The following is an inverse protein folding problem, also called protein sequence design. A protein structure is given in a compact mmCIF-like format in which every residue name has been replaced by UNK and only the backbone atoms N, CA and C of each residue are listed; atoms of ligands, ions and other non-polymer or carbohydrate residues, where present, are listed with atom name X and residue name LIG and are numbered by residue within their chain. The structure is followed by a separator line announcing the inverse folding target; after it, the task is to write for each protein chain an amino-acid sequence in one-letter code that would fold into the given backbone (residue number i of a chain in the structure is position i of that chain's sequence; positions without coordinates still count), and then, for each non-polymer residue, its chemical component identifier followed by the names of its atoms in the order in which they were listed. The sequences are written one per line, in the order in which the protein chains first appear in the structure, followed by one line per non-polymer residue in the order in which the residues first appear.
data_IF_260027886039
#
_entry.id   IF_260027886039
#
_cell.length_a   1.000
_cell.length_b   1.000
_cell.length_c   1.000
_cell.angle_alpha   90.00
_cell.angle_beta   90.00
_cell.angle_gamma   90.00
#
_symmetry.space_group_name_H-M   'P 1'
#
loop_
_entity.id
_entity.type
_entity.pdbx_description
1 polymer ?
#
# COMPACT_ATOMS: atom_id res chain seq x y z
N UNK A 1 -7.09 9.65 2.08
CA UNK A 1 -5.24 9.54 2.28
C UNK A 1 -4.35 8.77 1.30
N UNK A 2 -3.97 8.73 0.51
CA UNK A 2 -2.93 7.51 -0.23
C UNK A 2 -1.82 7.72 0.61
N UNK A 3 -0.85 6.46 0.15
CA UNK A 3 0.43 5.37 0.73
C UNK A 3 1.15 4.74 -0.26
N UNK A 4 2.27 4.42 -0.49
CA UNK A 4 3.03 3.46 -1.40
C UNK A 4 3.82 2.50 -0.36
N UNK A 5 3.84 1.62 -0.95
CA UNK A 5 4.68 0.53 -0.52
C UNK A 5 5.63 -0.16 -1.51
N UNK A 6 7.15 -0.61 -1.63
CA UNK A 6 7.73 -0.78 -2.58
C UNK A 6 8.97 0.15 -3.30
N UNK A 7 8.24 1.23 -3.22
CA UNK A 7 9.38 2.21 -4.07
C UNK A 7 10.94 1.90 -3.72
N UNK A 8 11.58 1.46 -2.71
CA UNK A 8 13.08 1.18 -2.62
C UNK A 8 13.50 -0.23 -2.46
N UNK A 9 12.10 -1.59 -2.99
CA UNK A 9 12.76 -2.30 -2.92
C UNK A 9 13.43 -2.95 -4.45
N UNK A 10 14.14 -4.29 -4.77
CA UNK A 10 15.10 -4.70 -5.71
C UNK A 10 14.13 -5.55 -6.65
N UNK A 11 12.73 -5.48 -6.08
CA UNK A 11 11.92 -6.54 -6.70
C UNK A 11 10.91 -6.62 -6.02
N UNK A 12 9.44 -7.23 -6.95
CA UNK A 12 8.11 -7.14 -6.31
C UNK A 12 7.59 -5.53 -7.57
N UNK A 13 6.34 -5.68 -7.27
CA UNK A 13 5.73 -4.15 -7.65
C UNK A 13 5.76 -3.25 -6.74
N UNK A 14 5.63 -1.97 -7.12
CA UNK A 14 5.30 -0.98 -5.89
C UNK A 14 3.55 -0.89 -6.06
N UNK A 15 3.17 -0.96 -4.69
CA UNK A 15 1.57 -0.90 -4.53
C UNK A 15 1.27 0.15 -3.62
N UNK A 16 0.25 0.44 -4.19
CA UNK A 16 -0.52 2.15 -3.65
C UNK A 16 -1.81 1.86 -3.16
N UNK A 17 -2.26 2.36 -2.41
CA UNK A 17 -3.59 2.34 -1.90
C UNK A 17 -4.01 3.90 -1.67
N UNK A 18 -5.29 4.06 -2.42
CA UNK A 18 -6.08 5.06 -1.66
C UNK A 18 -7.10 4.87 -1.01
N UNK A 19 -7.56 5.83 0.07
CA UNK A 19 -8.23 5.03 1.21
C UNK A 19 -9.09 6.47 1.72
N UNK A 20 -10.44 6.14 1.51
CA UNK A 20 -11.23 7.30 2.62
C UNK A 20 -11.52 6.30 3.68
N UNK A 21 -11.37 7.03 4.65
CA UNK A 21 -12.04 6.70 5.86
C UNK A 21 -13.58 7.47 6.77
N UNK A 22 -14.51 7.21 6.97
CA UNK A 22 -15.26 8.19 7.81
C UNK A 22 -14.87 8.81 8.33
N UNK A 23 -14.99 10.39 8.46
CA UNK A 23 -14.89 11.08 10.12
C UNK A 23 -15.23 10.32 11.32
N UNK A 24 -14.62 10.70 12.15
CA UNK A 24 -15.15 10.04 13.45
C UNK A 24 -15.10 8.37 13.65
N UNK A 25 -14.29 7.64 12.64
CA UNK A 25 -14.08 6.33 12.61
C UNK A 25 -12.64 5.91 13.70
N UNK A 26 -12.89 5.41 14.95
CA UNK A 26 -11.45 5.05 15.49
C UNK A 26 -11.42 3.63 15.37
N UNK A 27 -10.07 3.51 15.11
CA UNK A 27 -9.30 2.49 14.72
C UNK A 27 -8.46 1.84 15.58
N UNK A 28 -8.27 1.08 16.77
CA UNK A 28 -7.41 0.67 17.57
C UNK A 28 -6.05 0.17 16.56
N UNK A 29 -5.26 0.46 17.65
CA UNK A 29 -3.31 0.81 16.62
C UNK A 29 -3.52 0.98 15.88
N UNK A 30 -4.37 1.73 14.98
CA UNK A 30 -3.91 2.53 13.60
C UNK A 30 -3.00 3.23 14.08
N UNK A 31 -1.88 3.19 13.28
CA UNK A 31 -0.51 4.26 12.80
C UNK A 31 -0.03 4.12 11.41
N UNK A 32 0.83 4.40 11.50
CA UNK A 32 2.32 4.25 10.15
C UNK A 32 2.31 2.76 9.68
N UNK A 33 2.54 1.95 8.75
CA UNK A 33 2.74 0.55 8.92
C UNK A 33 4.34 0.14 9.25
N UNK A 34 4.81 1.06 9.37
CA UNK A 34 6.20 0.78 10.07
C UNK A 34 6.55 0.99 11.37
N UNK A 35 5.93 1.59 11.97
CA UNK A 35 5.51 1.83 13.29
C UNK A 35 5.01 0.57 14.33
N UNK A 36 3.68 0.31 13.16
CA UNK A 36 3.23 -1.72 13.50
C UNK A 36 4.67 -2.81 13.39
N UNK A 37 5.41 -3.17 14.50
CA UNK A 37 5.95 -3.48 14.74
C UNK A 37 6.35 -5.02 14.50
N UNK A 38 5.46 -6.07 14.40
CA UNK A 38 5.46 -6.99 13.76
C UNK A 38 4.30 -7.42 12.80
N UNK A 39 4.27 -8.84 11.67
CA UNK A 39 3.62 -8.86 10.75
C UNK A 39 2.17 -8.92 11.05
N UNK A 40 2.03 -10.03 12.24
CA UNK A 40 0.69 -10.30 13.01
C UNK A 40 0.09 -8.99 13.41
N UNK A 41 0.33 -7.95 13.52
CA UNK A 41 -0.06 -6.80 14.53
C UNK A 41 -0.66 -5.59 13.01
N UNK A 42 0.28 -6.18 12.02
CA UNK A 42 0.19 -5.27 10.55
C UNK A 42 -1.47 -6.24 10.22
N UNK A 43 -1.25 -7.41 10.11
CA UNK A 43 -2.45 -8.38 9.77
C UNK A 43 -3.77 -8.21 10.66
N UNK A 44 -4.04 -8.13 11.99
CA UNK A 44 -5.09 -7.52 12.92
C UNK A 44 -5.41 -6.39 12.59
N UNK A 45 -4.65 -5.17 12.54
CA UNK A 45 -5.06 -4.25 12.31
C UNK A 45 -5.45 -3.95 10.50
N UNK A 46 -5.17 -4.66 9.50
CA UNK A 46 -5.59 -4.67 8.44
C UNK A 46 -7.29 -5.10 8.17
N UNK A 47 -7.35 -6.25 9.14
CA UNK A 47 -8.69 -7.04 9.39
C UNK A 47 -9.22 -6.14 9.93
N UNK A 48 -9.01 -5.60 11.20
CA UNK A 48 -9.96 -4.18 11.88
C UNK A 48 -10.36 -3.18 11.24
N UNK A 49 -9.69 -2.86 9.66
CA UNK A 49 -9.48 -1.67 9.11
C UNK A 49 -11.13 -2.46 8.02
N UNK A 50 -10.72 -3.50 7.05
CA UNK A 50 -12.03 -4.25 6.44
C UNK A 50 -12.87 -4.25 7.44
N UNK A 51 -13.15 -4.62 8.54
CA UNK A 51 -14.56 -4.48 9.20
C UNK A 51 -14.93 -3.21 9.64
N UNK A 52 -14.54 -2.15 9.33
CA UNK A 52 -14.67 -0.64 9.20
C UNK A 52 -16.06 -0.53 8.79
N UNK A 53 -17.16 0.18 9.31
CA UNK A 53 -17.86 0.39 8.55
C UNK A 53 -17.87 1.43 7.66
N UNK A 54 -18.10 1.44 5.85
CA UNK A 54 -18.11 2.73 5.83
C UNK A 54 -16.66 3.01 4.96
N UNK A 55 -15.80 2.31 5.29
CA UNK A 55 -14.44 2.45 4.92
C UNK A 55 -14.31 2.23 3.34
N UNK A 56 -13.79 2.45 2.44
CA UNK A 56 -13.28 2.17 0.80
C UNK A 56 -12.10 2.40 0.50
N UNK A 57 -11.68 1.92 -0.20
CA UNK A 57 -10.35 1.89 -0.86
C UNK A 57 -10.11 1.48 -2.08
N UNK A 58 -8.56 1.75 -2.50
CA UNK A 58 -8.61 1.33 -4.14
C UNK A 58 -7.42 0.74 -4.08
N UNK A 59 -6.66 0.03 -4.66
CA UNK A 59 -5.64 -0.33 -4.73
C UNK A 59 -4.97 -0.44 -6.30
N UNK A 60 -3.73 0.27 -6.37
CA UNK A 60 -3.12 0.68 -7.68
C UNK A 60 -1.48 -0.52 -7.67
N UNK A 61 -0.98 -0.83 -8.64
CA UNK A 61 0.36 -1.63 -8.65
C UNK A 61 1.37 -1.18 -9.91
N UNK A 62 2.70 -1.01 -9.31
CA UNK A 62 3.36 -0.76 -10.89
C UNK A 62 4.25 -1.61 -10.79
N UNK A 63 4.25 -2.59 -11.73
CA UNK A 63 4.91 -3.67 -11.72
C UNK A 63 6.31 -3.19 -12.78
N UNK A 64 7.49 -4.31 -12.14
CA UNK A 64 8.60 -3.91 -12.70
C UNK A 64 9.22 -3.69 -13.78
N UNK A 65 8.41 -4.04 -14.95
CA UNK A 65 8.21 -3.86 -16.32
C UNK A 65 7.91 -1.75 -16.42
N UNK A 66 6.95 -2.04 -15.99
CA UNK A 66 6.22 -0.36 -15.72
C UNK A 66 7.26 0.15 -15.05
N UNK A 67 8.15 0.10 -14.08
CA UNK A 67 8.96 1.12 -13.22
C UNK A 67 10.15 1.08 -14.33
N UNK A 68 10.08 -0.13 -14.69
CA UNK A 68 12.05 0.06 -15.59
C UNK A 68 11.60 0.71 -16.74
N UNK A 69 10.25 0.98 -17.89
CA UNK A 69 10.01 1.82 -18.62
C UNK A 69 10.00 3.28 -18.01
N UNK A 70 9.54 3.58 -17.35
CA UNK A 70 8.48 4.30 -16.61
C UNK A 70 9.69 5.16 -15.57
N UNK A 71 10.67 4.92 -15.12
CA UNK A 71 11.26 5.24 -13.97
C UNK A 71 10.46 5.23 -12.80
N UNK A 72 11.11 4.60 -11.33
CA UNK A 72 10.11 4.88 -10.21
C UNK A 72 9.46 6.23 -10.30
N UNK A 73 10.22 6.85 -10.25
CA UNK A 73 9.18 8.05 -9.63
C UNK A 73 7.68 8.29 -10.40
N UNK A 74 7.78 8.14 -11.86
CA UNK A 74 6.63 8.23 -12.37
C UNK A 74 5.51 7.00 -12.60
N UNK A 75 6.60 5.60 -12.60
CA UNK A 75 5.82 4.52 -12.10
C UNK A 75 5.37 4.85 -10.69
N UNK A 76 5.39 4.97 -9.89
CA UNK A 76 4.54 5.80 -8.32
C UNK A 76 3.71 6.61 -8.62
N UNK A 77 4.12 7.93 -9.08
CA UNK A 77 2.75 8.79 -9.30
C UNK A 77 1.48 8.19 -10.34
N UNK A 78 2.17 7.29 -11.13
CA UNK A 78 0.83 6.70 -12.16
C UNK A 78 0.05 5.82 -11.42
N UNK A 79 0.69 4.92 -10.32
CA UNK A 79 -0.14 4.43 -9.19
C UNK A 79 -1.13 5.24 -8.12
N UNK A 80 -0.20 5.72 -7.82
CA UNK A 80 -1.02 6.94 -6.93
C UNK A 80 -2.24 7.66 -7.68
N UNK A 81 -2.21 8.17 -8.79
CA UNK A 81 -3.41 8.53 -9.38
C UNK A 81 -4.41 7.42 -9.89
N UNK A 82 -3.85 6.81 -10.35
CA UNK A 82 -5.22 5.45 -11.21
C UNK A 82 -5.68 4.92 -9.29
N UNK A 83 -5.19 4.45 -8.39
CA UNK A 83 -5.73 4.49 -7.20
C UNK A 83 -6.93 5.23 -6.27
N UNK A 84 -6.44 6.69 -6.57
CA UNK A 84 -7.34 7.73 -6.01
C UNK A 84 -8.75 7.91 -7.24
N UNK A 85 -8.19 7.93 -8.75
CA UNK A 85 -9.39 7.74 -9.28
C UNK A 85 -9.95 6.60 -9.49
N UNK A 86 -10.05 5.07 -9.09
CA UNK A 86 -10.32 4.12 -8.72
C UNK A 86 -11.08 4.51 -7.54
N UNK A 87 -10.69 5.18 -5.93
CA UNK A 87 -11.69 5.29 -5.39
C UNK A 87 -12.65 6.71 -5.09
N UNK A 88 -12.15 7.65 -6.21
CA UNK A 88 -13.68 8.45 -6.54
C UNK A 88 -14.45 8.05 -7.14
N UNK A 89 -14.19 6.79 -8.05
CA UNK A 89 -15.52 6.25 -8.80
C UNK A 89 -16.09 5.39 -7.47
N UNK A 90 -15.60 5.19 -6.50
CA UNK A 90 -16.48 3.74 -5.97
C UNK A 90 -17.47 4.60 -4.72
N UNK A 91 -16.61 5.89 -4.44
CA UNK A 91 -17.19 6.51 -3.39
C UNK A 91 -18.48 7.65 -4.38
N UNK A 92 -18.29 8.08 -5.73
CA UNK A 92 -19.33 8.50 -6.70
C UNK A 92 -20.32 7.10 -6.68
N UNK A 93 -20.17 6.12 -7.29
CA UNK A 93 -21.14 4.94 -7.01
C UNK A 93 -21.85 4.71 -5.88
N UNK A 94 -21.38 4.69 -4.34
CA UNK A 94 -22.10 4.82 -3.38
C UNK A 94 -22.62 5.73 -3.08
N UNK A 95 -23.03 7.28 -3.59
CA UNK A 95 -23.81 8.39 -3.52
C UNK A 95 -22.90 9.69 -2.82
N UNK A 96 -21.55 9.23 -2.73
CA UNK A 96 -21.09 9.93 -1.98
C UNK A 96 -20.51 10.89 -3.15
N UNK A 97 -20.77 11.90 -3.44
CA UNK A 97 -20.35 13.54 -4.87
C UNK A 97 -19.01 13.26 -4.10
N UNK A 98 -17.56 13.12 -4.66
CA UNK A 98 -16.60 14.15 -4.57
C UNK A 98 -16.95 15.22 -5.36
N UNK A 99 -17.55 16.01 -4.24
CA UNK A 99 -17.39 17.80 -4.64
C UNK A 99 -15.99 18.45 -3.72
N UNK A 100 -15.66 17.65 -2.56
CA UNK A 100 -14.76 18.38 -1.38
C UNK A 100 -13.64 17.37 -0.98
N UNK A 101 -13.46 15.76 -1.62
CA UNK A 101 -12.22 15.06 -1.51
C UNK A 101 -11.21 15.83 -2.07
N UNK A 102 -10.29 16.23 -0.74
CA UNK A 102 -9.14 16.09 -1.41
C UNK A 102 -8.06 14.72 -0.58
N UNK A 103 -7.39 14.72 -1.86
CA UNK A 103 -6.65 13.78 -2.10
C UNK A 103 -4.86 13.85 -1.51
N UNK A 104 -5.26 13.47 0.15
CA UNK A 104 -4.11 13.77 0.51
C UNK A 104 -3.10 13.08 0.19
N UNK A 105 -1.76 13.52 0.07
CA UNK A 105 -0.39 12.56 -0.40
C UNK A 105 0.96 12.64 0.79
N UNK A 106 1.04 11.43 1.14
CA UNK A 106 2.29 11.54 2.06
C UNK A 106 2.36 12.49 3.27
N UNK A 107 1.26 12.59 3.53
CA UNK A 107 0.73 13.84 4.72
C UNK A 107 1.07 12.88 6.08
N UNK A 108 1.43 13.39 7.11
CA UNK A 108 1.69 12.79 8.63
C UNK A 108 0.81 11.75 8.63
N UNK A 109 1.49 11.06 9.37
CA UNK A 109 0.93 9.81 9.80
C UNK A 109 -0.27 9.92 11.06
N UNK A 110 -0.39 11.55 11.79
CA UNK A 110 -1.65 11.58 12.07
C UNK A 110 -3.16 11.77 11.55
N UNK A 111 -2.84 11.77 10.19
CA UNK A 111 -3.91 11.58 9.33
C UNK A 111 -4.24 10.15 8.71
N UNK A 112 -5.77 9.40 9.95
CA UNK A 112 -5.77 8.13 9.57
C UNK A 112 -6.34 7.73 8.69
N UNK A 113 -6.39 8.21 7.38
CA UNK A 113 -7.11 7.64 6.40
C UNK A 113 -5.67 7.26 5.23
N UNK A 114 -4.38 7.82 5.94
CA UNK A 114 -3.00 7.60 5.00
C UNK A 114 -2.70 6.65 6.18
N UNK A 115 -2.52 6.55 7.51
CA UNK A 115 -2.35 5.57 8.20
C UNK A 115 -2.86 3.99 7.51
N UNK A 116 -4.26 4.22 7.22
CA UNK A 116 -5.19 3.17 6.73
C UNK A 116 -4.51 3.22 5.42
N UNK A 117 -4.12 3.55 4.67
CA UNK A 117 -3.81 3.16 3.27
C UNK A 117 -2.29 2.51 3.38
N UNK A 118 -1.45 3.02 4.06
CA UNK A 118 -0.02 2.94 4.45
C UNK A 118 -0.21 1.40 4.82
N UNK A 119 -1.03 0.48 5.87
CA UNK A 119 -1.56 -0.84 6.07
C UNK A 119 -1.77 -1.64 5.24
N UNK A 120 -2.69 -0.90 4.64
CA UNK A 120 -3.45 -2.32 3.12
C UNK A 120 -2.41 -1.99 2.55
N UNK A 121 -1.89 -0.65 1.58
CA UNK A 121 -0.68 -1.18 1.05
C UNK A 121 0.39 -1.98 1.48
N UNK A 122 0.87 -1.85 2.35
CA UNK A 122 1.68 -3.18 3.26
C UNK A 122 1.44 -4.54 3.00
N UNK A 123 0.41 -4.91 3.72
CA UNK A 123 -0.44 -5.90 4.08
C UNK A 123 -0.69 -6.64 2.74
N UNK A 124 -1.18 -5.92 1.42
CA UNK A 124 -1.50 -5.90 0.26
C UNK A 124 0.16 -6.56 0.16
N UNK A 125 0.85 -6.02 0.20
CA UNK A 125 2.18 -6.06 -1.43
C UNK A 125 2.90 -7.19 -0.22
N UNK A 126 3.01 -7.15 1.01
CA UNK A 126 3.38 -8.68 1.10
C UNK A 126 3.01 -9.78 1.50
N UNK A 127 1.83 -10.06 1.27
CA UNK A 127 1.00 -11.09 0.84
C UNK A 127 1.52 -11.08 -0.93
N UNK A 128 1.73 -10.11 -1.95
CA UNK A 128 1.79 -10.77 -3.21
C UNK A 128 3.66 -10.87 -2.96
N UNK A 129 4.67 -10.61 -2.57
CA UNK A 129 5.78 -10.79 -2.30
C UNK A 129 5.51 -12.29 -1.35
N UNK A 130 5.06 -12.72 -0.56
CA UNK A 130 5.15 -14.29 0.40
C UNK A 130 4.25 -15.45 -0.92
N UNK A 131 3.62 -14.91 -2.09
CA UNK A 131 3.53 -15.87 -3.13
C UNK A 131 4.55 -15.73 -4.38
N UNK A 132 4.98 -15.27 -4.43
CA UNK A 132 6.16 -14.75 -4.83
C UNK A 132 7.32 -15.55 -4.28
N UNK A 133 7.60 -15.94 -3.37
CA UNK A 133 8.77 -16.45 -2.63
C UNK A 133 8.47 -17.91 -2.93
N UNK A 134 7.50 -18.67 -2.70
CA UNK A 134 7.44 -19.94 -3.42
C UNK A 134 8.11 -20.42 -4.63
N UNK A 135 7.74 -19.20 -5.55
CA UNK A 135 8.45 -19.85 -6.79
C UNK A 135 10.08 -19.34 -7.16
N UNK A 136 10.57 -18.96 -6.27
CA UNK A 136 11.78 -18.19 -6.06
C UNK A 136 12.61 -18.21 -4.60
N UNK A 137 13.23 -19.08 -4.41
CA UNK A 137 13.54 -19.86 -2.98
C UNK A 137 14.54 -19.35 -3.12
N UNK A 138 15.62 -19.32 -3.97
CA UNK A 138 16.71 -18.71 -3.89
C UNK A 138 17.47 -17.30 -3.48
N UNK A 139 16.06 -16.91 -3.57
CA UNK A 139 16.65 -14.76 -3.28
C UNK A 139 16.03 -14.57 -1.72
N UNK A 140 15.82 -15.70 -1.16
CA UNK A 140 15.76 -15.57 0.36
C UNK A 140 14.69 -14.35 0.90
N UNK A 141 13.17 -14.29 0.19
CA UNK A 141 12.75 -13.18 0.16
C UNK A 141 12.17 -13.26 1.78
N UNK A 142 12.32 -14.12 2.77
CA UNK A 142 11.83 -13.54 4.06
C UNK A 142 12.90 -12.52 4.79
N UNK A 143 14.02 -13.09 4.74
CA UNK A 143 15.01 -12.43 5.71
C UNK A 143 15.49 -11.05 5.17
N UNK A 144 15.38 -11.15 3.86
CA UNK A 144 15.64 -9.66 2.99
C UNK A 144 14.91 -8.40 3.17
N UNK A 145 13.52 -9.01 3.64
CA UNK A 145 11.99 -7.97 3.64
C UNK A 145 12.22 -7.30 2.22
N UNK A 146 12.46 -7.96 1.35
CA UNK A 146 12.38 -7.70 -0.47
C UNK A 146 13.15 -6.24 -0.62
N UNK A 147 14.69 -6.28 0.29
CA UNK A 147 15.38 -5.16 0.23
C UNK A 147 16.58 -5.07 -0.52
N UNK A 148 17.52 -4.65 -0.73
CA UNK A 148 18.80 -4.52 -1.58
C UNK A 148 19.42 -5.05 -0.45
N UNK A 149 19.98 -6.31 -0.29
CA UNK A 149 21.06 -7.16 0.64
C UNK A 149 22.12 -7.82 -0.40
N UNK A 150 23.04 -8.00 0.31
CA UNK A 150 24.12 -8.58 -0.95
C UNK A 150 23.83 -10.21 -1.30
N UNK A 151 23.05 -10.89 -0.62
CA UNK A 151 22.49 -12.46 -1.60
C UNK A 151 21.91 -11.50 -2.97
N UNK A 152 21.29 -10.59 -2.95
CA UNK A 152 20.19 -10.25 -3.93
C UNK A 152 21.14 -9.69 -4.74
N UNK A 153 22.19 -9.60 -5.01
CA UNK A 153 23.74 -8.71 -5.87
C UNK A 153 24.11 -9.80 -6.83
N UNK A 154 24.73 -11.21 -5.63
CA UNK A 154 25.12 -12.35 -6.18
C UNK A 154 24.66 -13.04 -7.08
N UNK A 155 22.97 -13.11 -7.12
CA UNK A 155 22.43 -14.08 -8.20
C UNK A 155 21.74 -13.20 -9.34
N UNK A 156 21.79 -11.80 -9.79
CA UNK A 156 21.73 -11.43 -10.74
C UNK A 156 22.91 -10.96 -11.43
#
# INVERSE_FOLDING_TARGET
GVDEVGRGCLAGPVVTCACYLPPGAEIDDLTDSKQLATEDLREAVYARLLATPGLRFALAKAEAPVVDELNILQANLQAMRTASEALCDRLAAGGERGGDLEVLDKGDASVSAISAASVIAKVTRDRIMNALAGDYPEYDWASNKQRPVAVFREIL
#
